data_IF_340362049772
#
_entry.id   IF_340362049772
#
_cell.length_a   1.000
_cell.length_b   1.000
_cell.length_c   1.000
_cell.angle_alpha   90.00
_cell.angle_beta   90.00
_cell.angle_gamma   90.00
#
_symmetry.space_group_name_H-M   'P 1'
#
loop_
_entity.id
_entity.type
_entity.pdbx_description
1 polymer ?
#
# COMPACT_ATOMS: atom_id res chain seq x y z
N UNK A 1 -24.16 -17.08 -7.51
CA UNK A 1 -22.44 -18.22 -8.44
C UNK A 1 -21.70 -17.72 -7.56
N UNK A 2 -21.23 -18.22 -6.96
CA UNK A 2 -19.95 -18.06 -6.50
C UNK A 2 -18.74 -18.42 -6.82
N UNK A 3 -17.95 -17.45 -7.56
CA UNK A 3 -17.05 -16.92 -8.35
C UNK A 3 -15.92 -17.55 -7.40
N UNK A 4 -15.44 -18.73 -7.46
CA UNK A 4 -13.83 -19.11 -6.91
C UNK A 4 -13.11 -18.94 -8.24
N UNK A 5 -12.28 -18.14 -7.48
CA UNK A 5 -11.27 -17.49 -8.02
C UNK A 5 -9.96 -18.51 -7.92
N UNK A 6 -9.14 -19.07 -8.92
CA UNK A 6 -8.52 -19.92 -8.71
C UNK A 6 -7.35 -19.11 -8.15
N UNK A 7 -6.29 -19.57 -6.86
CA UNK A 7 -5.66 -18.82 -6.26
C UNK A 7 -4.89 -19.08 -7.45
N UNK A 8 -3.55 -17.95 -8.15
CA UNK A 8 -2.75 -17.73 -9.00
C UNK A 8 -1.72 -16.84 -8.01
N UNK A 9 -0.94 -17.65 -8.51
CA UNK A 9 0.57 -16.74 -7.70
C UNK A 9 1.11 -16.25 -8.74
N UNK A 10 1.43 -14.79 -8.21
CA UNK A 10 2.16 -13.35 -9.43
C UNK A 10 3.65 -13.36 -8.86
N UNK A 11 4.59 -12.98 -9.75
CA UNK A 11 5.94 -12.21 -9.82
C UNK A 11 5.56 -10.96 -9.19
N UNK A 12 6.44 -10.64 -8.22
CA UNK A 12 6.68 -9.29 -8.20
C UNK A 12 6.80 -8.16 -9.23
N UNK A 13 6.91 -8.84 -10.57
CA UNK A 13 7.21 -7.87 -12.00
C UNK A 13 5.40 -8.18 -12.76
N UNK A 14 5.23 -9.18 -12.49
CA UNK A 14 3.69 -9.32 -13.01
C UNK A 14 2.80 -8.54 -12.17
N UNK A 15 2.84 -8.49 -10.63
CA UNK A 15 2.02 -7.62 -10.46
C UNK A 15 2.29 -5.91 -10.53
N UNK A 16 3.55 -5.73 -10.62
CA UNK A 16 3.52 -4.47 -11.09
C UNK A 16 3.03 -3.75 -12.22
N UNK A 17 3.23 -4.83 -13.55
CA UNK A 17 2.55 -4.59 -14.64
C UNK A 17 1.18 -4.36 -14.57
N UNK A 18 0.43 -5.44 -13.75
CA UNK A 18 -1.05 -5.26 -12.95
C UNK A 18 -1.55 -4.19 -12.72
N UNK A 19 -0.82 -3.71 -11.58
CA UNK A 19 -1.41 -2.59 -10.85
C UNK A 19 -1.52 -0.95 -11.68
N UNK A 20 -0.22 -1.43 -12.77
CA UNK A 20 -0.62 0.37 -13.59
C UNK A 20 -1.42 0.48 -14.38
N UNK A 21 -2.70 -0.52 -14.53
CA UNK A 21 -4.04 0.10 -15.18
C UNK A 21 -5.14 -0.75 -14.12
N UNK A 22 -4.42 -1.52 -13.03
CA UNK A 22 -5.66 -1.54 -11.67
C UNK A 22 -6.58 -0.17 -11.40
N UNK A 23 -7.88 -0.60 -11.65
CA UNK A 23 -8.85 0.34 -11.30
C UNK A 23 -8.72 0.98 -9.40
N UNK A 24 -8.05 -0.14 -8.89
CA UNK A 24 -8.44 0.05 -7.41
C UNK A 24 -6.97 -0.78 -6.90
N UNK A 25 -6.58 -0.25 -5.95
CA UNK A 25 -5.43 -0.45 -5.53
C UNK A 25 -4.95 -2.03 -4.49
N UNK A 26 -3.96 -2.36 -4.79
CA UNK A 26 -3.81 -4.05 -4.24
C UNK A 26 -2.65 -3.64 -3.40
N UNK A 27 -2.68 -5.19 -2.55
CA UNK A 27 -0.80 -5.60 -1.95
C UNK A 27 -0.64 -6.22 -2.67
N UNK A 28 0.72 -7.08 -2.71
CA UNK A 28 1.44 -7.91 -2.90
C UNK A 28 1.77 -8.57 -1.70
N UNK A 29 1.54 -9.71 -1.45
CA UNK A 29 1.80 -10.33 -0.12
C UNK A 29 2.06 -11.90 -0.46
N UNK A 30 3.71 -12.43 -0.90
CA UNK A 30 3.85 -13.79 -1.17
C UNK A 30 3.35 -14.20 -2.36
N UNK A 31 2.96 -13.60 -3.34
CA UNK A 31 2.71 -13.95 -4.86
C UNK A 31 1.32 -13.94 -5.11
N UNK A 32 0.16 -13.45 -3.80
CA UNK A 32 -0.95 -12.64 -3.72
C UNK A 32 -0.95 -11.86 -3.95
N UNK A 33 -2.44 -11.09 -4.53
CA UNK A 33 -3.10 -9.95 -4.80
C UNK A 33 -3.92 -9.78 -4.32
N UNK A 34 -4.16 -8.68 -2.91
CA UNK A 34 -4.91 -8.31 -2.09
C UNK A 34 -5.48 -7.29 -2.48
N UNK A 35 -6.88 -6.79 -2.70
CA UNK A 35 -7.39 -6.06 -2.50
C UNK A 35 -7.31 -4.76 -1.80
N UNK A 36 -6.84 -3.58 -1.53
CA UNK A 36 -6.24 -2.50 -0.42
C UNK A 36 -8.00 -1.95 -0.42
N UNK A 37 -8.35 -2.35 1.17
CA UNK A 37 -9.29 -1.25 1.87
C UNK A 37 -9.07 0.02 2.15
N UNK A 38 -10.45 0.58 1.28
CA UNK A 38 -9.91 2.05 0.83
C UNK A 38 -9.99 2.70 2.45
N UNK A 39 -9.21 4.05 2.49
CA UNK A 39 -9.28 4.76 3.54
C UNK A 39 -10.76 5.19 4.13
N UNK A 40 -11.32 5.12 5.31
CA UNK A 40 -12.49 5.83 5.80
C UNK A 40 -12.17 7.67 6.77
N UNK A 41 -12.72 8.23 6.85
CA UNK A 41 -12.86 9.78 7.38
C UNK A 41 -11.88 9.15 8.84
N UNK A 42 -12.29 8.67 9.54
CA UNK A 42 -12.25 8.76 11.14
C UNK A 42 -10.79 8.04 11.09
N UNK A 43 -10.33 6.89 9.92
CA UNK A 43 -9.22 5.86 9.58
C UNK A 43 -7.55 7.18 9.23
N UNK A 44 -8.55 7.95 8.39
CA UNK A 44 -7.29 9.29 8.10
C UNK A 44 -7.11 10.13 9.46
N UNK A 45 -8.41 10.36 10.39
CA UNK A 45 -7.84 11.72 11.32
C UNK A 45 -6.71 10.66 12.21
N UNK A 46 -7.04 9.64 12.54
CA UNK A 46 -6.16 8.77 13.80
C UNK A 46 -4.72 8.59 13.26
N UNK A 47 -4.74 8.18 11.82
CA UNK A 47 -3.58 7.92 11.08
C UNK A 47 -2.65 9.31 10.80
N UNK A 48 -3.30 10.27 10.61
CA UNK A 48 -2.74 11.84 10.36
C UNK A 48 -2.32 12.30 11.84
N UNK A 49 -3.09 11.96 12.66
CA UNK A 49 -2.41 12.88 14.27
C UNK A 49 -1.04 11.71 14.62
N UNK A 50 -0.83 10.46 14.46
CA UNK A 50 -0.01 9.29 14.03
C UNK A 50 1.28 10.27 13.79
N UNK A 51 0.69 10.10 12.32
CA UNK A 51 1.65 10.75 11.58
C UNK A 51 2.57 12.32 11.40
N UNK A 52 2.26 13.11 12.28
CA UNK A 52 2.23 14.24 12.43
C UNK A 52 3.72 14.24 13.75
N UNK A 53 3.68 13.46 14.58
CA UNK A 53 4.82 12.85 15.71
C UNK A 53 6.07 12.73 14.89
N UNK A 54 6.36 12.14 13.11
CA UNK A 54 7.19 11.98 12.82
C UNK A 54 7.87 12.91 12.87
N UNK A 55 9.75 12.95 12.85
CA UNK A 55 10.50 14.26 12.86
C UNK A 55 10.58 14.34 11.53
N UNK A 56 10.68 15.23 10.55
CA UNK A 56 11.27 15.60 9.44
C UNK A 56 13.42 15.58 9.42
N UNK A 57 13.67 15.45 10.85
CA UNK A 57 15.04 15.27 11.08
C UNK A 57 15.62 14.66 11.79
N UNK A 58 16.54 13.52 11.39
CA UNK A 58 16.94 12.91 12.53
C UNK A 58 18.82 13.00 12.24
N UNK A 59 19.24 12.37 13.51
CA UNK A 59 20.98 13.20 13.24
C UNK A 59 21.23 14.34 12.06
N UNK A 60 20.72 15.21 12.34
CA UNK A 60 20.82 16.14 11.27
C UNK A 60 20.87 16.15 9.87
N UNK A 61 20.13 14.89 9.88
CA UNK A 61 19.75 14.40 8.13
C UNK A 61 18.27 14.63 8.15
N UNK A 62 17.89 15.11 6.99
CA UNK A 62 16.54 15.16 6.30
C UNK A 62 15.82 13.99 6.39
N UNK A 63 14.70 13.65 6.39
CA UNK A 63 13.73 12.72 5.92
C UNK A 63 12.51 12.67 5.59
N UNK A 64 12.32 12.31 4.34
CA UNK A 64 10.68 12.00 3.92
C UNK A 64 10.03 10.91 4.45
N UNK A 65 8.70 11.41 5.66
CA UNK A 65 7.88 10.56 5.82
C UNK A 65 6.91 10.36 5.17
N UNK A 66 6.34 8.90 4.75
CA UNK A 66 5.18 8.63 3.66
C UNK A 66 3.95 8.05 4.97
N UNK A 67 2.68 8.65 4.50
CA UNK A 67 1.62 8.23 5.58
C UNK A 67 0.77 6.90 4.84
N UNK A 68 0.73 7.01 3.89
CA UNK A 68 0.10 6.09 3.26
C UNK A 68 -0.01 6.35 1.59
N UNK A 69 -0.64 4.95 1.04
CA UNK A 69 -0.39 5.06 -0.25
C UNK A 69 0.82 5.54 -1.15
N UNK A 70 1.59 5.15 -0.79
CA UNK A 70 3.09 4.70 -1.73
C UNK A 70 3.21 2.97 -1.30
N UNK A 71 3.31 2.89 -3.14
CA UNK A 71 4.23 1.62 -3.30
C UNK A 71 5.89 1.87 -2.83
N UNK A 72 6.20 0.41 -2.09
CA UNK A 72 7.46 0.43 -2.19
C UNK A 72 7.88 -0.88 -2.52
N UNK A 73 8.86 -0.65 -3.78
CA UNK A 73 9.43 -1.81 -4.08
C UNK A 73 11.06 -1.91 -4.27
N UNK A 74 11.70 -3.13 -3.56
CA UNK A 74 13.10 -3.17 -2.91
C UNK A 74 13.49 -4.33 -4.02
#
# INVERSE_FOLDING_TARGET
MQVQVEKRYYTPEEYCQLEETAAYKNEYLDGEIIPMVGTTTNHNLIAGNFYKNFPTKINNEDYWAFMSDVRLWI
#
